data_IF_316157188843
#
_entry.id   IF_316157188843
#
_cell.length_a   1.000
_cell.length_b   1.000
_cell.length_c   1.000
_cell.angle_alpha   90.00
_cell.angle_beta   90.00
_cell.angle_gamma   90.00
#
_symmetry.space_group_name_H-M   'P 1'
#
loop_
_entity.id
_entity.type
_entity.pdbx_description
1 polymer ?
#
# COMPACT_ATOMS: atom_id res chain seq x y z
N UNK A 1 6.64 24.70 -7.77
CA UNK A 1 8.29 24.10 -7.48
C UNK A 1 7.77 22.87 -6.68
N UNK A 2 8.06 21.80 -7.17
CA UNK A 2 7.91 20.22 -6.85
C UNK A 2 8.29 19.89 -5.14
N UNK A 3 7.52 19.16 -4.48
CA UNK A 3 8.02 18.59 -3.28
C UNK A 3 8.80 17.20 -3.49
N UNK A 4 9.99 17.29 -3.09
CA UNK A 4 10.63 16.01 -2.81
C UNK A 4 10.66 15.27 -1.45
N UNK A 5 10.17 14.04 -1.12
CA UNK A 5 10.32 13.38 0.22
C UNK A 5 12.03 12.47 0.17
N UNK A 6 12.27 12.96 0.70
CA UNK A 6 13.72 12.21 1.12
C UNK A 6 14.06 11.52 2.76
N UNK A 7 14.72 10.88 2.28
CA UNK A 7 15.30 9.92 3.81
C UNK A 7 17.23 10.06 3.80
N UNK A 8 17.88 10.92 4.81
CA UNK A 8 19.00 11.12 4.76
C UNK A 8 19.12 10.44 5.83
N UNK A 9 20.74 10.21 6.00
CA UNK A 9 21.44 9.91 7.17
C UNK A 9 22.47 11.13 7.61
N UNK A 10 21.96 11.23 8.75
CA UNK A 10 23.46 12.33 9.36
C UNK A 10 24.98 11.83 9.90
N UNK A 11 25.90 12.06 10.18
CA UNK A 11 27.27 11.73 10.15
C UNK A 11 27.15 11.07 11.55
N UNK A 12 26.31 11.07 12.93
CA UNK A 12 25.99 10.61 13.77
C UNK A 12 25.27 9.21 13.48
N UNK A 13 24.87 8.61 12.33
CA UNK A 13 24.24 7.66 12.11
C UNK A 13 23.00 7.19 11.63
N UNK A 14 22.27 9.02 12.83
CA UNK A 14 20.87 8.96 12.74
C UNK A 14 20.39 9.19 11.43
N UNK A 15 19.03 8.36 11.09
CA UNK A 15 17.94 8.46 9.63
C UNK A 15 17.52 9.71 10.07
N UNK A 16 17.41 10.69 8.99
CA UNK A 16 16.47 11.82 8.86
C UNK A 16 15.38 11.80 8.23
N UNK A 17 14.04 11.55 7.88
CA UNK A 17 12.99 11.93 6.91
C UNK A 17 12.28 13.33 6.82
N UNK A 18 12.30 13.76 5.65
CA UNK A 18 11.79 15.47 5.45
C UNK A 18 11.23 16.06 4.24
N UNK A 19 10.90 16.18 3.97
CA UNK A 19 10.26 16.84 2.59
C UNK A 19 11.40 18.46 2.50
N UNK A 20 11.44 18.11 0.86
CA UNK A 20 12.23 19.31 0.69
C UNK A 20 11.49 19.64 -0.64
N UNK A 21 11.29 21.18 -1.23
CA UNK A 21 10.71 21.88 -1.66
C UNK A 21 12.19 22.06 -2.97
N UNK A 22 12.56 21.67 -4.18
CA UNK A 22 13.70 21.59 -5.20
C UNK A 22 12.76 21.93 -6.53
N UNK A 23 13.57 22.57 -7.09
CA UNK A 23 13.62 22.76 -8.63
C UNK A 23 13.56 21.50 -9.45
N UNK A 24 14.45 20.54 -9.25
CA UNK A 24 15.13 19.39 -9.65
C UNK A 24 15.39 18.25 -8.64
N UNK A 25 15.90 16.84 -8.89
CA UNK A 25 16.35 16.35 -7.66
C UNK A 25 17.82 16.81 -7.46
N UNK A 26 18.54 17.05 -8.70
CA UNK A 26 19.98 17.32 -8.28
C UNK A 26 20.04 18.66 -7.84
N UNK A 27 19.37 19.69 -7.44
CA UNK A 27 19.13 20.62 -6.76
C UNK A 27 18.37 20.19 -4.84
N UNK A 28 17.81 19.21 -4.73
CA UNK A 28 17.08 18.59 -3.24
C UNK A 28 18.28 17.81 -3.14
N UNK A 29 19.11 17.23 -4.15
CA UNK A 29 20.36 16.30 -3.46
C UNK A 29 21.98 17.53 -2.82
N UNK A 30 21.43 18.87 -3.69
CA UNK A 30 22.98 19.85 -3.35
C UNK A 30 22.14 20.36 -2.33
N UNK A 31 20.90 20.62 -1.90
CA UNK A 31 20.22 21.05 -0.43
C UNK A 31 20.14 20.43 0.51
N UNK A 32 20.48 18.74 0.49
CA UNK A 32 20.71 17.84 1.49
C UNK A 32 22.18 17.55 1.88
N UNK A 33 23.19 17.63 1.07
CA UNK A 33 24.42 17.96 0.99
C UNK A 33 25.03 19.22 2.26
N UNK A 34 24.69 20.48 1.79
CA UNK A 34 24.72 21.56 2.14
C UNK A 34 24.19 21.52 3.80
N UNK A 35 23.35 20.53 4.11
CA UNK A 35 22.85 20.20 5.55
C UNK A 35 23.70 19.23 5.97
N UNK A 36 24.70 19.06 5.54
CA UNK A 36 25.32 17.21 6.21
C UNK A 36 24.75 16.33 6.12
N UNK A 37 23.58 16.04 5.21
CA UNK A 37 23.09 15.20 4.98
C UNK A 37 23.46 14.24 4.36
N UNK A 38 23.56 12.73 4.31
CA UNK A 38 23.84 11.89 3.22
C UNK A 38 22.54 11.67 2.70
N UNK A 39 22.35 11.66 1.96
CA UNK A 39 20.92 11.03 0.97
C UNK A 39 20.82 9.52 0.57
N UNK A 40 20.07 8.90 1.24
CA UNK A 40 19.72 7.71 1.03
C UNK A 40 18.48 7.29 -0.01
N UNK A 41 17.41 7.77 0.36
CA UNK A 41 16.63 7.93 -1.28
C UNK A 41 15.55 9.30 -1.19
N UNK A 42 15.72 9.99 -2.52
CA UNK A 42 14.63 10.43 -2.42
C UNK A 42 13.55 10.61 -3.66
N UNK A 43 12.88 11.10 -3.61
CA UNK A 43 11.53 10.45 -4.53
C UNK A 43 10.87 11.92 -4.34
N UNK A 44 10.36 12.17 -5.80
CA UNK A 44 9.40 13.27 -5.85
C UNK A 44 7.75 12.51 -5.03
N UNK A 45 7.71 13.70 -3.77
CA UNK A 45 6.54 13.45 -2.98
C UNK A 45 5.50 12.97 -3.57
N UNK A 46 5.23 13.42 -4.68
CA UNK A 46 3.71 12.96 -5.49
C UNK A 46 4.06 11.46 -5.64
N UNK A 47 5.06 10.92 -5.90
CA UNK A 47 5.42 9.60 -5.92
C UNK A 47 5.49 8.95 -4.87
N UNK A 48 5.83 9.56 -4.23
CA UNK A 48 6.56 8.73 -2.22
C UNK A 48 4.98 8.71 -2.20
N UNK A 49 4.23 9.44 -2.13
CA UNK A 49 2.49 8.70 -1.71
C UNK A 49 2.14 7.86 -2.72
N UNK A 50 2.59 7.33 -3.83
CA UNK A 50 1.98 6.43 -4.54
C UNK A 50 2.52 5.43 -4.14
N UNK A 51 4.10 5.34 -3.82
CA UNK A 51 5.42 4.37 -3.39
C UNK A 51 4.64 3.56 -1.51
N UNK A 52 4.69 4.54 -1.07
CA UNK A 52 3.60 4.70 0.31
C UNK A 52 2.42 3.24 0.20
N UNK A 53 1.22 3.68 -1.11
CA UNK A 53 0.60 2.83 -0.67
C UNK A 53 1.02 1.49 -1.45
N UNK A 54 1.66 1.63 -1.91
CA UNK A 54 1.85 -0.33 -2.22
C UNK A 54 3.26 -0.90 -1.37
N UNK A 55 3.91 -0.13 0.01
CA UNK A 55 4.29 -0.73 1.05
C UNK A 55 3.36 -1.83 1.68
N UNK A 56 2.53 -2.65 1.29
CA UNK A 56 1.55 -3.52 1.70
C UNK A 56 2.17 -4.13 3.02
N UNK A 57 1.73 -3.64 4.54
CA UNK A 57 2.05 -4.41 4.94
C UNK A 57 1.34 -5.58 4.66
N UNK A 58 2.28 -6.39 5.36
CA UNK A 58 1.96 -8.65 5.21
C UNK A 58 0.62 -7.92 6.52
N UNK A 59 -0.53 -8.80 5.86
CA UNK A 59 -2.17 -8.89 6.48
C UNK A 59 -1.75 -9.48 7.72
N UNK A 60 -1.87 -9.83 8.94
CA UNK A 60 -2.08 -10.53 9.93
C UNK A 60 -2.90 -11.68 9.45
N UNK A 61 -2.05 -13.08 10.16
CA UNK A 61 -2.96 -14.23 10.16
C UNK A 61 -4.30 -13.95 10.50
N UNK A 62 -4.41 -13.40 11.44
CA UNK A 62 -5.98 -13.13 12.33
C UNK A 62 -6.88 -12.85 11.66
N UNK A 63 -6.23 -11.81 10.64
CA UNK A 63 -7.72 -10.63 9.66
C UNK A 63 -7.85 -11.58 8.59
N UNK A 64 -6.96 -12.47 7.76
CA UNK A 64 -7.38 -13.31 6.86
C UNK A 64 -8.20 -14.90 7.48
N UNK A 65 -7.88 -14.97 8.83
CA UNK A 65 -9.11 -16.56 9.16
C UNK A 65 -9.90 -15.68 9.27
N UNK A 66 -10.72 -14.31 10.36
CA UNK A 66 -11.98 -14.08 9.76
C UNK A 66 -12.61 -14.15 8.65
N UNK A 67 -11.35 -12.95 7.82
CA UNK A 67 -12.25 -12.99 6.08
C UNK A 67 -12.96 -14.27 5.70
N UNK A 68 -11.61 -15.14 5.30
CA UNK A 68 -12.51 -16.53 5.14
C UNK A 68 -13.37 -17.25 5.79
N UNK A 69 -13.44 -17.01 7.50
CA UNK A 69 -14.70 -17.56 7.81
C UNK A 69 -16.10 -16.59 7.57
N UNK A 70 -16.04 -15.55 7.47
CA UNK A 70 -16.97 -14.10 7.07
C UNK A 70 -17.50 -14.58 5.66
N UNK A 71 -16.53 -15.32 4.53
CA UNK A 71 -17.02 -15.24 3.41
C UNK A 71 -17.43 -16.75 3.65
N UNK A 72 -17.14 -17.78 3.89
CA UNK A 72 -17.61 -19.35 4.01
C UNK A 72 -19.22 -18.73 4.68
N UNK A 73 -19.55 -18.05 5.24
CA UNK A 73 -20.51 -18.02 6.46
C UNK A 73 -21.81 -17.01 5.08
N UNK A 74 -21.42 -16.23 4.68
CA UNK A 74 -22.23 -15.38 3.29
C UNK A 74 -22.34 -16.49 2.17
N UNK A 75 -21.44 -17.30 1.93
CA UNK A 75 -21.59 -18.16 1.21
C UNK A 75 -22.50 -19.11 0.81
N UNK A 76 -22.20 -19.92 2.09
CA UNK A 76 -23.55 -20.88 2.57
C UNK A 76 -24.67 -20.48 2.79
N UNK A 77 -24.80 -19.35 3.42
CA UNK A 77 -26.47 -18.66 3.48
C UNK A 77 -26.50 -18.02 2.01
N UNK A 78 -26.14 -18.57 0.80
CA UNK A 78 -26.47 -18.27 -0.31
C UNK A 78 -26.16 -17.01 -0.73
N UNK A 79 -25.97 -15.79 0.21
CA UNK A 79 -24.88 -14.53 -0.40
C UNK A 79 -24.26 -14.95 -1.92
N UNK A 80 -24.62 -14.52 -2.99
CA UNK A 80 -23.97 -14.16 -4.11
C UNK A 80 -21.91 -14.19 -3.95
N UNK A 81 -21.51 -14.54 -4.51
CA UNK A 81 -19.79 -14.34 -4.36
C UNK A 81 -19.47 -12.52 -4.46
N UNK A 82 -19.70 -12.43 -5.76
CA UNK A 82 -19.59 -10.43 -5.72
C UNK A 82 -20.23 -9.71 -4.55
N UNK A 83 -21.57 -9.96 -3.99
CA UNK A 83 -22.14 -9.36 -3.14
C UNK A 83 -21.31 -9.43 -1.49
N UNK A 84 -21.52 -10.92 -1.59
CA UNK A 84 -20.11 -11.08 0.24
C UNK A 84 -19.14 -10.62 -0.26
N UNK A 85 -18.51 -10.38 -1.30
CA UNK A 85 -16.69 -9.77 -1.45
C UNK A 85 -16.94 -7.83 -1.09
N UNK A 86 -18.19 -7.66 -1.86
CA UNK A 86 -18.70 -6.24 -1.10
C UNK A 86 -18.52 -5.72 0.11
N UNK A 87 -19.47 -6.92 0.94
CA UNK A 87 -19.37 -6.54 2.45
C UNK A 87 -18.47 -6.73 2.95
N UNK A 88 -17.47 -7.84 2.33
CA UNK A 88 -16.19 -7.94 3.35
C UNK A 88 -15.21 -6.53 3.58
N UNK A 89 -15.45 -6.14 2.18
CA UNK A 89 -14.26 -4.98 1.69
C UNK A 89 -15.41 -3.61 2.43
N UNK A 90 -16.54 -3.56 3.05
CA UNK A 90 -17.09 -2.29 3.50
C UNK A 90 -16.72 -2.76 5.07
N UNK A 91 -16.98 -4.18 6.08
CA UNK A 91 -16.50 -4.38 6.80
C UNK A 91 -15.27 -4.30 6.99
N UNK A 92 -14.23 -4.11 6.23
CA UNK A 92 -12.76 -4.79 6.65
C UNK A 92 -12.54 -3.23 7.33
N UNK A 93 -11.48 -3.66 8.46
CA UNK A 93 -10.30 -2.34 9.10
C UNK A 93 -8.97 -2.11 8.57
N UNK A 94 -8.73 -3.06 7.93
CA UNK A 94 -7.45 -3.54 7.67
C UNK A 94 -7.04 -2.94 6.05
N UNK A 95 -6.34 -1.48 6.12
CA UNK A 95 -6.62 -0.79 4.93
C UNK A 95 -5.45 -1.52 3.64
N UNK A 96 -4.83 -2.24 4.42
CA UNK A 96 -3.96 -3.42 3.12
C UNK A 96 -5.23 -4.49 2.66
N UNK A 97 -6.12 -5.18 3.21
CA UNK A 97 -6.95 -5.97 2.95
C UNK A 97 -7.92 -5.54 2.09
N UNK A 98 -8.59 -4.04 2.70
CA UNK A 98 -9.13 -3.58 2.06
C UNK A 98 -9.04 -2.80 0.63
N UNK A 99 -7.77 -2.64 0.42
CA UNK A 99 -7.58 -2.37 -1.19
C UNK A 99 -7.37 -3.76 -2.01
N UNK A 100 -6.72 -4.77 -1.54
CA UNK A 100 -6.81 -6.02 -2.30
C UNK A 100 -8.11 -6.98 -2.52
N UNK A 101 -9.05 -6.63 -1.50
CA UNK A 101 -10.30 -6.93 -1.81
C UNK A 101 -11.35 -5.92 -2.94
N UNK A 102 -10.73 -4.99 -2.73
CA UNK A 102 -11.31 -3.97 -4.08
C UNK A 102 -10.57 -4.44 -5.38
N UNK A 103 -9.75 -4.77 -5.42
CA UNK A 103 -8.69 -5.07 -6.54
C UNK A 103 -9.47 -6.96 -6.90
N UNK A 104 -9.01 -7.44 -5.87
CA UNK A 104 -10.00 -9.10 -6.66
C UNK A 104 -11.46 -9.19 -6.85
N UNK A 105 -12.02 -8.03 -6.22
CA UNK A 105 -13.76 -7.89 -6.36
C UNK A 105 -14.13 -7.40 -8.07
N UNK A 106 -13.32 -6.44 -8.89
CA UNK A 106 -13.25 -5.86 -9.56
C UNK A 106 -13.03 -7.00 -10.85
N UNK A 107 -11.64 -7.88 -10.56
CA UNK A 107 -11.25 -9.10 -11.39
C UNK A 107 -12.26 -10.28 -11.46
N UNK A 108 -13.24 -10.30 -10.36
CA UNK A 108 -14.08 -11.26 -10.43
C UNK A 108 -15.20 -11.02 -11.27
N UNK A 109 -15.19 -9.19 -11.22
CA UNK A 109 -16.70 -8.90 -11.71
C UNK A 109 -16.59 -8.52 -13.34
N UNK A 110 -15.53 -8.62 -13.39
CA UNK A 110 -15.04 -8.91 -15.02
C UNK A 110 -14.79 -10.36 -15.41
N UNK A 111 -14.87 -11.07 -15.23
CA UNK A 111 -15.22 -12.89 -14.96
C UNK A 111 -14.11 -13.41 -14.58
N UNK A 112 -12.89 -12.85 -14.43
CA UNK A 112 -12.17 -13.73 -13.91
C UNK A 112 -12.08 -14.84 -12.62
N UNK A 113 -11.52 -16.20 -12.60
CA UNK A 113 -12.00 -16.89 -11.48
C UNK A 113 -11.34 -16.40 -10.26
N UNK A 114 -11.73 -16.20 -9.29
CA UNK A 114 -11.62 -15.67 -7.46
C UNK A 114 -10.61 -16.41 -7.45
N UNK A 115 -9.63 -17.88 -7.60
CA UNK A 115 -8.38 -18.54 -7.21
C UNK A 115 -7.34 -17.46 -7.89
N UNK A 116 -7.46 -17.49 -9.10
CA UNK A 116 -6.83 -16.43 -10.16
C UNK A 116 -6.44 -14.85 -9.01
N UNK A 117 -7.11 -14.25 -8.99
CA UNK A 117 -7.15 -13.00 -8.56
C UNK A 117 -6.78 -12.55 -7.32
N UNK A 118 -6.94 -13.93 -6.24
CA UNK A 118 -6.25 -13.78 -4.98
C UNK A 118 -4.83 -14.46 -5.00
N UNK A 119 -4.43 -15.00 -5.98
CA UNK A 119 -3.13 -15.54 -6.28
C UNK A 119 -2.42 -14.26 -6.90
N UNK A 120 -3.19 -13.35 -7.27
CA UNK A 120 -2.38 -11.93 -7.58
C UNK A 120 -1.64 -11.42 -6.60
N UNK A 121 -2.22 -11.39 -5.47
CA UNK A 121 -1.81 -10.82 -4.23
C UNK A 121 -0.80 -11.78 -3.50
N UNK A 122 0.42 -11.86 -3.49
CA UNK A 122 0.77 -12.87 -2.66
C UNK A 122 1.44 -12.13 -1.12
N UNK A 123 1.38 -11.05 -1.09
CA UNK A 123 1.90 -9.87 0.07
C UNK A 123 0.53 -10.13 1.42
N UNK A 124 -0.39 -10.39 0.71
CA UNK A 124 -1.96 -11.11 2.15
C UNK A 124 -1.54 -12.10 1.94
#
# INVERSE_FOLDING_TARGET
MPDFQYIAREATGRQVTGILSASNQQDALNSLAARSLFPVKVDLADQAKAQLKHSGRRVRARYLSIFYTQLADLLKSGVPLLRSLELLNKQSTNPSLKQVLEEVRAEVADGTRLAVAMGQHPKV
#
